data_IF_692527331399
#
_entry.id   IF_692527331399
#
_cell.length_a   1.000
_cell.length_b   1.000
_cell.length_c   1.000
_cell.angle_alpha   90.00
_cell.angle_beta   90.00
_cell.angle_gamma   90.00
#
_symmetry.space_group_name_H-M   'P 1'
#
loop_
_entity.id
_entity.type
_entity.pdbx_description
1 polymer ?
#
# COMPACT_ATOMS: atom_id res chain seq x y z
N UNK A 1 -31.29 16.13 -93.78
CA UNK A 1 -31.36 15.69 -92.09
C UNK A 1 -30.74 14.77 -91.31
N UNK A 2 -29.91 14.71 -90.79
CA UNK A 2 -30.07 16.07 -89.30
C UNK A 2 -29.92 15.07 -88.15
N UNK A 3 -29.03 15.56 -87.31
CA UNK A 3 -28.96 15.19 -85.67
C UNK A 3 -27.61 13.80 -85.72
N UNK A 4 -26.59 13.50 -85.17
CA UNK A 4 -26.50 14.31 -83.91
C UNK A 4 -26.94 14.05 -82.82
N UNK A 5 -26.20 12.96 -82.01
CA UNK A 5 -25.47 13.20 -80.39
C UNK A 5 -25.16 12.01 -79.89
N UNK A 6 -23.61 11.96 -79.52
CA UNK A 6 -23.00 12.71 -78.03
C UNK A 6 -24.05 11.07 -77.12
N UNK A 7 -22.89 10.19 -75.98
CA UNK A 7 -21.77 9.96 -75.71
C UNK A 7 -21.45 8.91 -75.28
N UNK A 8 -20.68 8.37 -74.63
CA UNK A 8 -19.34 8.60 -73.72
C UNK A 8 -18.27 7.93 -73.45
N UNK A 9 -17.09 7.95 -72.51
CA UNK A 9 -15.83 7.49 -72.82
C UNK A 9 -15.63 6.21 -71.47
N UNK A 10 -14.58 5.39 -71.59
CA UNK A 10 -14.53 4.82 -70.50
C UNK A 10 -12.54 4.32 -70.77
N UNK A 11 -12.02 5.21 -70.51
CA UNK A 11 -10.38 5.08 -70.50
C UNK A 11 -10.09 4.18 -68.98
N UNK A 12 -9.31 2.95 -69.73
CA UNK A 12 -8.77 2.25 -68.67
C UNK A 12 -7.78 3.05 -68.02
N UNK A 13 -7.23 3.37 -67.55
CA UNK A 13 -5.43 3.74 -66.60
C UNK A 13 -5.34 3.37 -65.54
N UNK A 14 -3.97 1.91 -65.61
CA UNK A 14 -2.95 1.34 -64.43
C UNK A 14 -2.59 2.58 -63.54
N UNK A 15 -3.15 2.45 -62.51
CA UNK A 15 -2.29 2.64 -61.41
C UNK A 15 -1.04 1.59 -60.63
N UNK A 16 -0.02 1.87 -60.74
CA UNK A 16 1.21 1.19 -59.86
C UNK A 16 1.14 1.65 -58.27
N UNK A 17 0.73 0.89 -57.55
CA UNK A 17 0.72 1.09 -56.16
C UNK A 17 2.23 1.05 -55.43
N UNK A 18 3.15 1.75 -55.75
CA UNK A 18 4.03 1.74 -55.06
C UNK A 18 4.24 2.03 -53.44
N UNK A 19 4.38 1.03 -52.50
CA UNK A 19 4.40 0.74 -51.24
C UNK A 19 5.55 1.58 -50.79
N UNK A 20 5.53 2.57 -50.29
CA UNK A 20 6.63 2.97 -49.33
C UNK A 20 7.05 2.78 -48.02
N UNK A 21 8.11 1.15 -47.87
CA UNK A 21 8.40 0.66 -46.71
C UNK A 21 9.35 2.03 -46.39
N UNK A 22 8.79 2.69 -45.03
CA UNK A 22 9.24 3.43 -44.37
C UNK A 22 9.99 2.95 -43.71
N UNK A 23 11.41 2.03 -43.73
CA UNK A 23 12.18 1.92 -42.70
C UNK A 23 12.09 3.13 -41.61
N UNK A 24 11.47 2.44 -40.19
CA UNK A 24 11.48 2.86 -39.14
C UNK A 24 12.93 3.45 -38.66
N UNK A 25 13.66 4.56 -38.83
CA UNK A 25 15.26 4.91 -38.30
C UNK A 25 14.90 4.27 -36.80
N UNK A 26 15.13 3.51 -36.41
CA UNK A 26 15.50 3.37 -34.60
C UNK A 26 16.02 4.64 -34.40
N UNK A 27 16.02 5.87 -33.83
CA UNK A 27 16.62 6.89 -33.46
C UNK A 27 17.95 5.93 -32.82
N UNK A 28 19.05 6.62 -32.68
CA UNK A 28 19.85 6.11 -31.73
C UNK A 28 19.78 7.13 -30.83
N UNK A 29 19.69 6.37 -29.45
CA UNK A 29 19.22 7.04 -28.00
C UNK A 29 20.29 7.95 -27.85
N UNK A 30 19.88 9.39 -27.50
CA UNK A 30 20.63 10.26 -26.92
C UNK A 30 21.59 9.73 -25.40
N UNK A 31 22.06 10.38 -25.09
CA UNK A 31 23.11 10.53 -23.78
C UNK A 31 22.19 10.29 -23.08
N UNK A 32 20.75 11.37 -22.31
CA UNK A 32 20.20 11.04 -21.68
C UNK A 32 19.75 9.78 -21.52
N UNK A 33 18.87 9.47 -22.65
CA UNK A 33 18.15 8.34 -22.92
C UNK A 33 19.13 7.16 -23.01
N UNK A 34 20.27 6.95 -23.28
CA UNK A 34 21.57 5.49 -22.85
C UNK A 34 21.66 5.96 -21.59
N UNK A 35 21.91 6.82 -20.64
CA UNK A 35 22.31 7.15 -19.17
C UNK A 35 21.23 6.02 -18.70
N UNK A 36 19.85 6.50 -18.90
CA UNK A 36 19.02 5.69 -18.13
C UNK A 36 18.18 4.88 -18.53
N UNK A 37 18.24 4.43 -19.47
CA UNK A 37 18.61 2.70 -19.85
C UNK A 37 19.68 1.78 -18.93
N UNK A 38 20.53 2.62 -19.13
CA UNK A 38 22.19 1.92 -17.91
C UNK A 38 21.77 2.01 -17.04
N UNK A 39 21.13 2.54 -16.73
CA UNK A 39 20.61 2.59 -15.08
C UNK A 39 19.37 1.84 -14.55
N UNK A 40 18.75 1.72 -15.21
CA UNK A 40 17.39 0.35 -14.98
C UNK A 40 18.05 -0.69 -15.24
N UNK A 41 18.90 -1.22 -16.37
CA UNK A 41 19.60 -2.28 -17.07
C UNK A 41 20.33 -3.02 -15.35
N UNK A 42 21.30 -1.78 -14.70
CA UNK A 42 21.62 -1.59 -13.64
C UNK A 42 21.09 -2.51 -12.27
N UNK A 43 19.88 -1.35 -12.26
CA UNK A 43 18.78 -1.70 -11.11
C UNK A 43 18.18 -2.86 -10.86
N UNK A 44 17.84 -3.75 -12.09
CA UNK A 44 17.21 -4.91 -12.90
C UNK A 44 18.31 -5.92 -12.43
N UNK A 45 19.80 -5.85 -12.13
CA UNK A 45 20.88 -6.70 -12.73
C UNK A 45 20.88 -6.92 -10.96
N UNK A 46 21.26 -5.84 -10.15
CA UNK A 46 21.67 -5.94 -8.90
C UNK A 46 19.89 -6.63 -7.78
N UNK A 47 18.76 -6.41 -8.65
CA UNK A 47 17.67 -7.15 -7.59
C UNK A 47 17.76 -8.30 -8.47
N UNK A 48 17.59 -8.89 -9.20
CA UNK A 48 17.96 -10.25 -9.66
C UNK A 48 18.87 -10.69 -8.86
N UNK A 49 20.03 -10.59 -8.61
CA UNK A 49 21.45 -11.32 -7.78
C UNK A 49 20.58 -10.54 -6.14
N UNK A 50 20.03 -9.95 -5.97
CA UNK A 50 19.95 -9.73 -4.09
C UNK A 50 18.93 -10.89 -3.96
N UNK A 51 17.82 -10.80 -5.03
CA UNK A 51 16.95 -12.25 -4.85
C UNK A 51 17.27 -13.68 -5.22
N UNK A 52 18.54 -13.69 -5.94
CA UNK A 52 18.69 -14.89 -6.13
C UNK A 52 19.66 -15.30 -4.80
N UNK A 53 20.31 -14.60 -4.33
CA UNK A 53 21.18 -14.26 -2.98
C UNK A 53 20.06 -14.77 -1.60
N UNK A 54 18.82 -14.09 -1.56
CA UNK A 54 17.95 -14.22 -0.43
C UNK A 54 17.30 -15.84 -0.92
N UNK A 55 17.28 -16.13 -1.72
CA UNK A 55 16.77 -17.33 -1.93
C UNK A 55 17.38 -18.36 -2.02
N UNK A 56 19.02 -18.81 -2.33
CA UNK A 56 20.00 -19.56 -2.01
C UNK A 56 19.98 -19.75 -0.12
N UNK A 57 19.91 -18.57 0.14
CA UNK A 57 19.94 -18.71 1.84
C UNK A 57 19.09 -19.44 2.48
N UNK A 58 17.68 -19.07 1.95
CA UNK A 58 16.55 -19.82 2.43
C UNK A 58 16.34 -21.08 2.64
N UNK A 59 16.51 -21.62 0.71
CA UNK A 59 16.96 -22.76 0.33
C UNK A 59 17.70 -23.56 1.43
N UNK A 60 19.15 -23.04 1.54
CA UNK A 60 20.35 -24.02 2.24
C UNK A 60 19.93 -23.51 3.34
N UNK A 61 18.88 -23.30 4.11
CA UNK A 61 18.59 -22.59 5.43
C UNK A 61 19.94 -21.91 6.96
N UNK A 62 20.65 -21.27 5.93
CA UNK A 62 21.56 -20.47 6.01
C UNK A 62 20.77 -19.28 6.83
N UNK A 63 21.62 -18.82 8.29
CA UNK A 63 21.67 -17.65 8.92
C UNK A 63 21.10 -16.28 7.44
N UNK A 64 19.70 -15.89 7.99
CA UNK A 64 19.52 -14.52 7.22
C UNK A 64 20.09 -13.49 8.10
N UNK A 65 20.45 -12.37 7.59
CA UNK A 65 21.10 -11.08 7.84
C UNK A 65 20.24 -10.68 8.81
N UNK A 66 20.60 -9.79 10.02
CA UNK A 66 19.70 -8.60 10.47
C UNK A 66 18.71 -7.80 9.63
N UNK A 67 17.37 -8.00 9.94
CA UNK A 67 16.80 -7.22 8.50
C UNK A 67 17.12 -7.72 7.35
N UNK A 68 16.17 -8.80 6.94
CA UNK A 68 16.69 -10.12 5.98
C UNK A 68 16.11 -9.40 4.73
N UNK A 69 15.03 -8.76 4.40
CA UNK A 69 14.15 -8.06 3.98
C UNK A 69 14.70 -6.66 3.59
N UNK A 70 15.06 -5.77 4.01
CA UNK A 70 15.79 -4.89 3.81
C UNK A 70 16.70 -4.07 2.18
N UNK A 71 17.93 -5.20 2.03
CA UNK A 71 18.19 -5.56 0.63
C UNK A 71 17.64 -5.33 -0.29
N UNK A 72 16.54 -6.21 -0.68
CA UNK A 72 15.60 -6.76 -1.12
C UNK A 72 14.51 -6.00 -1.39
N UNK A 73 13.85 -4.61 -0.45
CA UNK A 73 13.35 -3.93 -0.44
C UNK A 73 13.47 -2.50 -1.24
N UNK A 74 15.02 -2.44 -1.06
CA UNK A 74 15.76 -1.18 -1.45
C UNK A 74 16.12 -1.54 -2.90
N UNK A 75 16.36 -2.68 -3.16
CA UNK A 75 16.80 -3.25 -4.68
C UNK A 75 15.53 -2.99 -5.61
N UNK A 76 14.09 -3.29 -5.16
CA UNK A 76 12.95 -3.15 -5.39
C UNK A 76 12.34 -1.83 -5.67
N UNK A 77 12.82 -1.06 -5.00
CA UNK A 77 12.46 0.38 -4.87
C UNK A 77 13.19 1.31 -5.92
N UNK A 78 14.39 0.61 -6.10
CA UNK A 78 15.79 0.60 -6.56
C UNK A 78 14.95 0.97 -8.59
N UNK A 79 14.52 -0.21 -8.89
CA UNK A 79 14.08 -1.03 -10.09
C UNK A 79 12.67 0.08 -10.59
N UNK A 80 12.36 0.11 -10.08
CA UNK A 80 10.89 0.82 -9.93
C UNK A 80 11.28 2.18 -10.25
N UNK A 81 11.90 2.63 -9.36
CA UNK A 81 12.23 4.01 -8.99
C UNK A 81 13.13 4.43 -10.81
N UNK A 82 13.93 3.53 -11.15
CA UNK A 82 15.17 3.79 -12.62
C UNK A 82 13.98 3.83 -13.74
N UNK A 83 13.27 2.85 -13.71
CA UNK A 83 12.13 2.47 -14.72
C UNK A 83 11.42 3.71 -15.00
N UNK A 84 11.01 4.52 -14.11
CA UNK A 84 10.28 5.20 -13.87
C UNK A 84 11.34 6.74 -14.42
N UNK A 85 12.63 6.67 -14.34
CA UNK A 85 13.49 7.64 -14.71
C UNK A 85 13.68 7.47 -16.30
N UNK A 86 13.34 5.54 -16.67
CA UNK A 86 13.63 5.54 -18.31
C UNK A 86 12.26 5.73 -18.98
N UNK A 87 11.87 5.53 -18.33
CA UNK A 87 9.95 5.93 -19.42
C UNK A 87 10.01 7.78 -18.84
N UNK A 88 10.50 8.51 -18.64
CA UNK A 88 10.29 9.93 -18.62
C UNK A 88 11.42 10.30 -19.67
N UNK A 89 12.54 9.69 -20.07
CA UNK A 89 13.60 9.90 -20.99
C UNK A 89 13.07 9.28 -21.93
N UNK A 90 12.54 8.31 -21.73
CA UNK A 90 12.10 7.64 -23.31
C UNK A 90 10.44 6.82 -23.08
N UNK A 91 9.53 7.57 -23.17
CA UNK A 91 8.29 7.04 -22.95
C UNK A 91 7.90 6.04 -24.16
N UNK A 92 8.42 5.69 -25.02
CA UNK A 92 8.42 4.63 -25.87
C UNK A 92 8.42 3.41 -25.22
N UNK A 93 9.08 3.65 -24.33
CA UNK A 93 9.50 2.10 -23.03
C UNK A 93 8.17 2.31 -21.92
N UNK A 94 7.07 3.18 -22.29
CA UNK A 94 5.69 2.86 -20.91
C UNK A 94 5.01 1.60 -21.37
N UNK A 95 5.32 0.53 -20.71
CA UNK A 95 4.79 -1.06 -20.88
C UNK A 95 3.04 -0.87 -21.13
N UNK A 96 2.65 -2.34 -21.30
CA UNK A 96 1.64 -2.75 -20.83
C UNK A 96 1.07 -2.70 -19.26
N UNK A 97 -0.36 -2.62 -19.21
CA UNK A 97 -0.48 -2.89 -17.90
C UNK A 97 -0.16 -3.92 -17.44
N UNK A 98 -0.33 -4.20 -15.86
CA UNK A 98 0.54 -5.16 -14.76
C UNK A 98 -0.57 -5.55 -14.29
N UNK A 99 -0.17 -6.76 -13.81
CA UNK A 99 -1.13 -7.15 -12.50
C UNK A 99 -1.62 -6.90 -11.36
N UNK A 100 -0.53 -5.71 -10.62
CA UNK A 100 -0.03 -4.90 -9.37
C UNK A 100 -0.94 -3.82 -9.75
N UNK A 101 -1.24 -3.36 -10.91
CA UNK A 101 -1.96 -2.26 -11.36
C UNK A 101 -1.31 -1.02 -11.23
N UNK A 102 -0.18 -1.01 -11.25
CA UNK A 102 0.62 -0.03 -11.51
C UNK A 102 0.96 1.02 -12.02
N UNK A 103 0.42 2.07 -12.50
CA UNK A 103 1.11 2.53 -13.32
C UNK A 103 2.09 2.57 -14.66
N UNK A 104 1.79 1.86 -15.85
CA UNK A 104 2.64 1.59 -16.74
C UNK A 104 4.30 2.19 -17.05
N UNK A 105 4.05 3.79 -16.37
CA UNK A 105 5.12 4.43 -16.45
C UNK A 105 5.79 4.33 -15.58
N UNK A 106 5.38 3.70 -14.16
CA UNK A 106 6.39 3.33 -12.97
C UNK A 106 7.01 1.79 -12.95
N UNK A 107 5.91 1.06 -13.80
CA UNK A 107 5.96 -0.30 -13.78
C UNK A 107 6.70 -0.58 -15.02
N UNK A 108 7.85 -1.98 -15.15
CA UNK A 108 8.17 -2.91 -15.92
C UNK A 108 6.47 -4.23 -15.89
N UNK A 109 6.32 -4.50 -17.17
CA UNK A 109 5.14 -5.52 -16.58
C UNK A 109 6.29 -6.70 -16.94
N UNK A 110 7.40 -6.80 -17.50
CA UNK A 110 8.25 -8.14 -17.81
C UNK A 110 8.74 -7.94 -16.37
N UNK A 111 8.82 -7.52 -15.43
CA UNK A 111 9.63 -8.26 -14.18
C UNK A 111 8.62 -8.80 -13.46
N UNK A 112 6.94 -9.06 -13.62
CA UNK A 112 6.39 -9.46 -12.41
C UNK A 112 6.83 -10.81 -11.91
N UNK A 113 7.61 -11.63 -12.77
CA UNK A 113 7.70 -13.03 -11.86
C UNK A 113 9.36 -12.68 -10.84
N UNK A 114 10.06 -11.56 -11.44
CA UNK A 114 10.47 -11.29 -9.94
C UNK A 114 9.95 -10.62 -8.49
N UNK A 115 9.02 -10.10 -8.83
CA UNK A 115 7.96 -9.54 -7.82
C UNK A 115 7.30 -10.41 -7.26
N UNK A 116 6.96 -11.58 -8.07
CA UNK A 116 6.04 -12.95 -7.39
C UNK A 116 6.86 -13.79 -6.31
N UNK A 117 8.73 -13.55 -6.70
CA UNK A 117 9.52 -14.37 -6.05
C UNK A 117 9.93 -13.43 -4.70
N UNK A 118 10.39 -12.18 -4.99
CA UNK A 118 10.15 -11.11 -3.87
C UNK A 118 9.24 -11.24 -3.06
N UNK A 119 7.71 -11.50 -3.27
CA UNK A 119 6.60 -11.78 -2.34
C UNK A 119 7.02 -12.75 -1.56
N UNK A 120 6.99 -13.94 -2.55
CA UNK A 120 7.31 -15.20 -1.60
C UNK A 120 8.60 -15.42 -0.51
N UNK A 121 9.39 -14.63 -0.75
CA UNK A 121 10.79 -14.71 0.17
C UNK A 121 10.43 -13.70 1.14
N UNK A 122 9.78 -12.68 0.88
CA UNK A 122 8.90 -12.16 2.10
C UNK A 122 7.97 -13.20 3.22
N UNK A 123 7.18 -13.42 2.41
CA UNK A 123 6.63 -14.42 3.33
C UNK A 123 7.36 -15.95 4.13
N UNK A 124 8.50 -15.90 3.60
CA UNK A 124 9.53 -16.72 4.60
C UNK A 124 10.07 -15.78 5.79
N UNK A 125 10.64 -15.00 5.35
CA UNK A 125 11.46 -13.39 6.21
C UNK A 125 10.50 -13.00 6.89
N UNK A 126 8.84 -12.67 6.95
CA UNK A 126 7.81 -12.07 7.64
C UNK A 126 7.44 -13.29 8.22
N UNK A 127 7.65 -14.44 8.39
CA UNK A 127 6.68 -15.62 9.23
C UNK A 127 6.81 -15.32 10.77
N UNK A 128 5.37 -15.88 11.11
CA UNK A 128 4.76 -15.58 12.80
C UNK A 128 6.34 -16.67 13.66
N UNK A 129 7.02 -15.70 14.97
CA UNK A 129 7.42 -17.23 15.14
C UNK A 129 6.56 -18.33 16.03
N UNK A 130 7.29 -19.23 16.08
CA UNK A 130 6.69 -20.52 16.85
C UNK A 130 5.85 -20.07 18.39
N UNK A 131 4.69 -20.22 18.11
CA UNK A 131 3.97 -19.86 19.44
C UNK A 131 3.24 -18.06 19.39
N UNK A 132 3.27 -17.80 18.07
CA UNK A 132 2.31 -16.65 17.12
C UNK A 132 0.87 -16.92 17.62
N UNK A 133 0.21 -16.69 18.31
CA UNK A 133 -1.17 -16.43 18.87
C UNK A 133 -2.34 -16.55 17.82
N UNK A 134 -2.71 -16.95 16.69
CA UNK A 134 -3.47 -16.27 15.16
C UNK A 134 -4.59 -16.62 16.22
N UNK A 135 -5.70 -15.93 15.67
CA UNK A 135 -7.18 -15.92 15.63
C UNK A 135 -7.79 -16.79 14.19
N UNK A 136 -9.51 -17.55 15.01
CA UNK A 136 -9.83 -17.91 13.28
C UNK A 136 -10.51 -17.53 13.17
N UNK A 137 -11.03 -16.03 13.44
CA UNK A 137 -11.76 -14.74 12.38
C UNK A 137 -11.11 -13.12 12.38
N UNK A 138 -10.07 -13.61 11.86
CA UNK A 138 -9.10 -12.46 12.00
C UNK A 138 -9.42 -11.35 11.93
N UNK A 139 -10.06 -11.22 10.53
CA UNK A 139 -10.79 -10.26 9.89
C UNK A 139 -11.74 -9.46 10.63
N UNK A 140 -12.69 -10.73 11.50
CA UNK A 140 -13.71 -9.85 11.88
C UNK A 140 -13.37 -9.89 13.19
N UNK A 141 -12.51 -9.65 13.81
CA UNK A 141 -11.82 -9.58 15.02
C UNK A 141 -11.55 -7.87 14.63
N UNK A 142 -10.46 -7.79 13.67
CA UNK A 142 -10.82 -6.25 13.07
C UNK A 142 -11.48 -5.29 13.74
N UNK A 143 -12.61 -5.85 12.80
CA UNK A 143 -13.81 -5.06 12.27
C UNK A 143 -14.44 -4.63 13.72
N UNK A 144 -14.68 -5.75 14.74
CA UNK A 144 -15.57 -6.15 15.82
C UNK A 144 -14.74 -5.22 17.09
N UNK A 145 -13.68 -4.98 17.05
CA UNK A 145 -12.86 -4.61 18.13
C UNK A 145 -13.04 -2.63 17.78
N UNK A 146 -12.65 -2.61 16.05
CA UNK A 146 -12.63 -1.04 16.06
C UNK A 146 -13.98 -0.25 15.96
N UNK A 147 -14.86 -0.91 15.48
CA UNK A 147 -16.52 -0.76 15.44
C UNK A 147 -16.62 -0.81 17.30
N UNK A 148 -16.69 -1.25 17.88
CA UNK A 148 -16.62 -1.43 19.78
C UNK A 148 -15.54 -0.06 20.11
N UNK A 149 -14.32 0.06 19.80
CA UNK A 149 -13.76 1.06 20.10
C UNK A 149 -14.71 2.44 19.74
N UNK A 150 -14.20 2.15 18.28
CA UNK A 150 -15.72 3.89 17.67
C UNK A 150 -16.97 3.51 18.75
N UNK A 151 -17.48 2.87 19.11
CA UNK A 151 -18.68 3.26 19.92
C UNK A 151 -18.43 3.80 21.52
N UNK A 152 -17.78 3.12 21.76
CA UNK A 152 -17.14 3.64 23.21
C UNK A 152 -16.42 5.11 22.98
N UNK A 153 -15.60 5.27 21.84
CA UNK A 153 -15.52 7.22 21.85
C UNK A 153 -16.68 8.25 21.27
N UNK A 154 -18.20 7.23 20.93
CA UNK A 154 -19.52 7.84 20.63
C UNK A 154 -19.54 8.43 19.33
N UNK A 155 -19.31 7.05 18.83
CA UNK A 155 -19.68 7.03 17.28
C UNK A 155 -21.26 6.22 17.20
N UNK A 156 -21.99 6.92 16.41
CA UNK A 156 -23.36 6.41 16.34
C UNK A 156 -23.30 5.02 15.22
N UNK A 157 -23.83 4.17 15.13
CA UNK A 157 -23.49 3.13 14.87
C UNK A 157 -22.87 2.73 13.16
N UNK A 158 -23.75 3.76 12.36
CA UNK A 158 -23.07 3.85 10.85
C UNK A 158 -21.67 4.33 10.83
N UNK A 159 -21.58 5.02 11.85
CA UNK A 159 -19.96 5.68 11.70
C UNK A 159 -18.85 4.71 12.25
N UNK A 160 -19.31 4.60 13.54
CA UNK A 160 -18.82 3.08 13.87
C UNK A 160 -18.51 1.81 13.17
N UNK A 161 -19.44 1.43 12.03
CA UNK A 161 -19.23 0.49 11.01
C UNK A 161 -18.00 1.22 10.18
N UNK A 162 -17.97 2.39 10.03
CA UNK A 162 -17.20 2.67 8.97
C UNK A 162 -15.53 2.92 9.69
N UNK A 163 -15.44 2.91 11.25
CA UNK A 163 -14.11 2.50 11.49
C UNK A 163 -13.58 1.23 11.60
N UNK A 164 -14.84 0.25 11.35
CA UNK A 164 -14.75 -1.23 11.25
C UNK A 164 -13.74 -1.61 10.00
N UNK A 165 -14.47 -1.03 8.87
CA UNK A 165 -14.20 -0.98 7.73
C UNK A 165 -12.44 -0.43 7.43
N UNK A 166 -12.41 0.68 7.90
CA UNK A 166 -11.48 1.54 7.62
C UNK A 166 -10.11 0.76 8.04
N UNK A 167 -10.41 -0.02 9.65
CA UNK A 167 -9.29 -0.67 10.39
C UNK A 167 -8.71 -1.76 9.98
N UNK A 168 -9.89 -2.79 8.93
CA UNK A 168 -9.60 -3.89 8.10
C UNK A 168 -8.85 -3.46 7.30
N UNK A 169 -8.97 -2.34 5.69
CA UNK A 169 -8.01 -1.57 5.07
C UNK A 169 -6.35 -1.50 5.92
N UNK A 170 -6.20 -0.87 7.01
CA UNK A 170 -4.94 -0.80 7.63
C UNK A 170 -4.61 -2.04 8.09
N UNK A 171 -5.53 -3.18 8.80
CA UNK A 171 -4.73 -4.29 9.15
C UNK A 171 -3.89 -4.70 7.41
N UNK A 172 -4.86 -4.69 5.77
CA UNK A 172 -4.04 -5.01 4.83
C UNK A 172 -2.77 -4.21 4.54
N UNK A 173 -2.71 -3.20 4.77
CA UNK A 173 -1.77 -2.16 4.65
C UNK A 173 -0.62 -2.70 5.39
N UNK A 174 -0.59 -2.83 6.56
CA UNK A 174 0.47 -3.03 7.42
C UNK A 174 1.04 -4.57 7.05
N UNK A 175 -0.25 -5.54 7.04
CA UNK A 175 0.49 -6.78 6.87
C UNK A 175 0.07 -7.90 5.76
N UNK A 176 -0.56 -7.16 4.82
CA UNK A 176 -1.72 -7.66 3.39
C UNK A 176 -2.10 -8.57 4.10
N UNK A 177 -2.68 -8.74 5.57
CA UNK A 177 -4.36 -9.49 6.17
C UNK A 177 -3.37 -10.58 6.53
N UNK A 178 -2.49 -10.99 6.52
CA UNK A 178 -1.30 -11.73 7.52
C UNK A 178 -1.35 -11.57 9.17
N UNK A 179 -1.66 -12.96 10.21
CA UNK A 179 -1.34 -12.41 11.64
C UNK A 179 0.00 -12.36 11.89
N UNK A 180 0.03 -11.88 13.48
CA UNK A 180 1.63 -11.96 13.80
C UNK A 180 2.35 -11.98 12.90
N UNK A 181 2.71 -11.65 11.68
CA UNK A 181 3.58 -11.34 10.78
C UNK A 181 5.70 -10.57 11.50
N UNK A 182 6.40 -11.19 11.48
CA UNK A 182 7.04 -10.11 11.74
C UNK A 182 7.32 -9.28 10.80
N UNK A 183 8.63 -8.38 10.73
CA UNK A 183 9.21 -7.10 9.83
C UNK A 183 10.19 -7.65 8.97
N UNK A 184 10.33 -7.89 7.72
CA UNK A 184 11.68 -8.21 7.14
C UNK A 184 12.62 -6.84 7.32
N UNK A 185 11.99 -5.68 7.37
CA UNK A 185 12.92 -4.32 7.54
C UNK A 185 13.04 -3.95 8.49
N UNK A 186 12.16 -4.27 9.75
CA UNK A 186 12.70 -4.01 11.30
C UNK A 186 12.21 -5.02 12.31
N UNK A 187 13.04 -4.79 13.29
CA UNK A 187 13.39 -5.84 14.94
C UNK A 187 12.07 -4.90 15.58
N UNK A 188 11.43 -3.76 15.39
CA UNK A 188 10.98 -2.85 16.06
C UNK A 188 9.35 -3.11 16.00
N UNK A 189 9.35 -3.28 14.69
CA UNK A 189 7.29 -2.88 14.40
C UNK A 189 7.26 -4.61 13.70
N UNK A 190 5.59 -5.43 14.69
CA UNK A 190 5.88 -6.60 14.26
C UNK A 190 4.35 -6.77 14.67
N UNK A 191 3.54 -8.08 14.39
CA UNK A 191 1.92 -8.16 15.06
C UNK A 191 1.43 -8.04 13.49
N UNK A 192 0.06 -8.41 13.56
CA UNK A 192 -0.86 -8.15 13.13
C UNK A 192 -1.14 -6.86 12.77
N UNK A 193 -1.10 -5.82 13.32
CA UNK A 193 -0.92 -4.18 13.29
C UNK A 193 0.17 -3.74 13.23
N UNK A 194 1.78 -4.25 12.97
CA UNK A 194 3.17 -3.45 13.01
C UNK A 194 3.41 -2.99 13.96
N UNK A 195 3.01 -3.33 15.36
CA UNK A 195 3.48 -1.98 16.26
C UNK A 195 4.54 -2.21 17.18
N UNK A 196 5.25 -1.16 17.74
CA UNK A 196 6.15 -1.14 18.35
C UNK A 196 5.99 -1.11 19.73
N UNK A 197 7.12 -1.57 20.70
CA UNK A 197 6.59 -2.05 22.24
C UNK A 197 5.97 -1.03 22.80
N UNK A 198 6.64 0.39 22.39
CA UNK A 198 5.75 1.26 23.31
C UNK A 198 4.50 1.53 22.99
N UNK A 199 3.94 1.51 21.85
CA UNK A 199 2.81 1.52 20.83
C UNK A 199 2.17 0.51 21.42
N UNK A 200 2.12 -0.87 21.35
CA UNK A 200 1.50 -1.72 21.94
C UNK A 200 1.22 -1.55 23.66
N UNK A 201 2.27 -0.88 24.26
CA UNK A 201 2.36 -0.82 26.36
C UNK A 201 0.93 0.35 25.65
N UNK A 202 1.28 1.66 25.35
CA UNK A 202 0.03 2.84 24.95
C UNK A 202 -1.09 2.01 24.89
N UNK A 203 -1.34 1.69 23.99
CA UNK A 203 -2.96 1.14 23.41
C UNK A 203 -2.97 0.35 24.04
N UNK A 204 -2.65 -0.83 24.84
CA UNK A 204 -3.72 -1.79 26.09
C UNK A 204 -3.77 -0.49 27.30
N UNK A 205 -2.83 0.34 27.64
CA UNK A 205 -2.73 1.47 28.52
C UNK A 205 -4.52 2.27 28.10
N UNK A 206 -4.84 2.80 27.35
CA UNK A 206 -5.16 3.16 26.43
C UNK A 206 -7.20 2.61 26.40
N UNK A 207 -7.14 1.22 26.60
CA UNK A 207 -7.82 0.67 26.63
C UNK A 207 -8.55 0.06 27.71
N UNK A 208 -7.62 0.05 28.67
CA UNK A 208 -8.05 -0.40 29.98
C UNK A 208 -8.74 0.94 30.35
N UNK A 209 -8.74 1.68 29.62
CA UNK A 209 -9.69 3.20 30.04
C UNK A 209 -11.04 3.16 29.67
N UNK A 210 -11.29 2.55 28.43
CA UNK A 210 -12.59 2.76 28.14
C UNK A 210 -13.18 0.47 28.08
N UNK A 211 -12.46 -0.27 29.07
CA UNK A 211 -13.13 -1.19 29.11
C UNK A 211 -14.24 -1.75 29.83
N UNK A 212 -14.31 -0.72 30.45
CA UNK A 212 -16.04 -0.93 31.41
C UNK A 212 -16.87 -0.55 30.08
N UNK A 213 -16.56 0.52 29.61
CA UNK A 213 -17.42 1.16 28.62
C UNK A 213 -17.91 -0.68 27.67
N UNK A 214 -16.77 -0.81 27.30
CA UNK A 214 -17.26 -2.30 26.14
C UNK A 214 -18.02 -3.27 26.73
N UNK A 215 -17.59 -3.42 28.22
CA UNK A 215 -18.19 -4.55 29.02
C UNK A 215 -19.73 -4.34 28.84
N UNK A 216 -20.07 -2.66 29.16
CA UNK A 216 -21.19 -2.57 29.29
C UNK A 216 -22.03 -2.62 27.98
N UNK A 217 -21.18 -2.47 26.99
CA UNK A 217 -22.08 -2.37 25.70
C UNK A 217 -22.60 -3.51 25.04
N UNK A 218 -20.89 -4.34 25.40
CA UNK A 218 -20.75 -6.30 24.52
C UNK A 218 -20.00 -6.92 25.57
N UNK A 219 -20.74 -7.45 26.43
CA UNK A 219 -20.33 -8.72 27.10
C UNK A 219 -19.56 -10.04 26.68
N UNK A 220 -19.54 -9.98 25.62
CA UNK A 220 -19.02 -10.99 24.91
C UNK A 220 -17.96 -10.59 24.10
N UNK A 221 -17.81 -9.52 23.87
CA UNK A 221 -16.46 -8.72 23.08
C UNK A 221 -15.41 -8.77 24.68
N UNK A 222 -16.02 -8.17 25.62
CA UNK A 222 -15.40 -8.26 26.86
C UNK A 222 -14.45 -9.51 27.44
N UNK A 223 -15.58 -10.46 27.35
CA UNK A 223 -15.23 -11.87 28.08
C UNK A 223 -14.03 -12.56 26.60
N UNK A 224 -14.26 -12.33 25.18
CA UNK A 224 -13.09 -12.14 24.52
C UNK A 224 -12.20 -11.74 25.08
N UNK A 225 -12.38 -10.76 25.06
CA UNK A 225 -10.57 -9.78 25.37
C UNK A 225 -9.97 -10.36 26.52
N UNK A 226 -10.65 -10.26 27.37
CA UNK A 226 -10.29 -11.34 28.98
C UNK A 226 -9.23 -12.59 28.39
N UNK A 227 -10.40 -13.65 27.91
CA UNK A 227 -9.81 -14.90 27.04
C UNK A 227 -8.29 -14.87 26.61
N UNK A 228 -8.53 -13.73 25.53
CA UNK A 228 -7.48 -13.02 24.72
C UNK A 228 -5.78 -12.37 25.66
N UNK A 229 -6.47 -11.49 26.26
CA UNK A 229 -5.45 -11.22 27.81
C UNK A 229 -4.77 -12.65 28.01
N UNK A 230 -5.35 -12.99 28.45
CA UNK A 230 -4.99 -14.72 29.74
C UNK A 230 -4.23 -15.61 28.38
N UNK A 231 -4.55 -15.79 27.19
CA UNK A 231 -3.54 -16.30 26.03
C UNK A 231 -2.10 -15.44 26.21
N UNK A 232 -2.18 -14.58 26.13
CA UNK A 232 -1.09 -13.39 25.73
C UNK A 232 -0.23 -13.96 27.01
N UNK A 233 -0.84 -14.13 28.18
CA UNK A 233 0.64 -14.04 29.43
C UNK A 233 1.77 -14.90 29.15
N UNK A 234 3.05 -13.80 29.59
CA UNK A 234 4.07 -14.69 29.86
C UNK A 234 4.74 -14.75 28.18
N UNK A 235 3.82 -14.14 26.69
CA UNK A 235 4.16 -13.48 25.89
C UNK A 235 4.59 -12.71 25.25
N UNK A 236 5.43 -11.93 23.91
CA UNK A 236 5.22 -10.86 23.39
C UNK A 236 3.60 -10.88 23.32
N UNK A 237 2.93 -9.83 23.80
CA UNK A 237 1.55 -9.45 23.32
C UNK A 237 1.34 -8.76 22.05
N UNK A 238 2.35 -8.28 21.65
CA UNK A 238 2.16 -8.25 19.85
C UNK A 238 2.05 -9.73 19.04
N UNK A 239 2.57 -10.48 19.37
CA UNK A 239 2.37 -11.98 18.50
C UNK A 239 1.13 -12.69 19.28
N UNK A 240 0.14 -12.20 19.32
CA UNK A 240 -1.61 -12.30 19.90
C UNK A 240 -2.06 -11.56 19.04
N UNK A 241 -3.18 -12.06 17.96
CA UNK A 241 -3.71 -11.44 16.97
C UNK A 241 -4.69 -10.09 17.37
N UNK A 242 -5.05 -10.85 18.65
CA UNK A 242 -6.64 -9.75 19.08
C UNK A 242 -5.98 -8.42 19.64
N UNK A 243 -4.87 -9.44 20.83
CA UNK A 243 -4.26 -7.89 21.74
C UNK A 243 -3.43 -7.07 20.43
N UNK A 244 -2.73 -7.15 19.87
CA UNK A 244 -2.07 -6.35 18.95
C UNK A 244 -2.66 -5.96 18.00
N UNK A 245 -3.93 -6.37 17.53
CA UNK A 245 -4.54 -5.25 16.90
C UNK A 245 -5.23 -4.29 17.35
N UNK A 246 -5.99 -4.79 19.04
CA UNK A 246 -7.12 -3.77 19.76
C UNK A 246 -5.85 -2.97 20.49
N UNK A 247 -4.74 -3.20 20.74
CA UNK A 247 -3.45 -2.48 21.02
C UNK A 247 -2.73 -1.43 20.42
N UNK A 248 -2.95 -1.64 18.74
CA UNK A 248 -2.83 -1.40 17.83
C UNK A 248 -3.58 0.40 17.16
N UNK A 249 -5.04 -0.20 17.16
CA UNK A 249 -5.84 0.67 16.85
C UNK A 249 -6.32 1.57 18.29
N UNK A 250 -5.93 1.56 19.38
CA UNK A 250 -5.88 1.86 20.55
C UNK A 250 -4.92 3.14 20.47
N UNK A 251 -3.75 2.92 20.26
CA UNK A 251 -2.58 3.69 20.48
C UNK A 251 -3.00 4.49 19.06
N UNK A 252 -3.00 4.58 17.58
CA UNK A 252 -2.75 5.50 16.90
C UNK A 252 -4.18 6.21 16.24
N UNK A 253 -4.94 5.47 16.43
CA UNK A 253 -6.23 5.52 15.98
C UNK A 253 -7.80 5.94 16.60
N UNK A 254 -8.03 5.14 17.39
CA UNK A 254 -9.10 5.37 18.53
C UNK A 254 -9.85 6.90 18.71
N UNK A 255 -8.74 8.18 19.26
CA UNK A 255 -8.66 9.03 18.89
C UNK A 255 -9.25 10.01 17.70
N UNK A 256 -8.69 9.09 16.53
CA UNK A 256 -9.40 10.23 15.12
C UNK A 256 -10.53 9.28 14.62
N UNK A 257 -11.22 8.40 15.42
CA UNK A 257 -12.95 7.82 14.92
C UNK A 257 -13.13 8.70 15.08
N UNK A 258 -13.35 9.78 16.19
CA UNK A 258 -14.18 10.55 16.80
C UNK A 258 -14.67 11.79 15.29
N UNK A 259 -13.37 11.61 14.30
CA UNK A 259 -13.37 12.61 13.31
C UNK A 259 -14.32 11.93 11.77
N UNK A 260 -14.39 10.31 12.26
CA UNK A 260 -14.98 9.83 10.97
C UNK A 260 -16.11 10.47 10.28
N UNK A 261 -17.17 11.25 11.10
CA UNK A 261 -18.21 11.46 10.58
C UNK A 261 -17.79 12.67 9.43
N UNK A 262 -17.66 13.73 10.18
CA UNK A 262 -15.84 14.62 8.93
C UNK A 262 -15.62 14.35 8.12
N UNK A 263 -14.30 13.10 7.73
CA UNK A 263 -14.03 12.53 7.14
C UNK A 263 -14.57 11.93 6.26
N UNK A 264 -15.68 11.51 6.51
CA UNK A 264 -16.47 10.81 5.48
C UNK A 264 -17.41 11.76 4.62
N UNK A 265 -17.84 12.97 4.96
CA UNK A 265 -18.24 13.88 4.59
C UNK A 265 -17.23 15.00 3.46
N UNK A 266 -15.72 14.48 3.66
CA UNK A 266 -14.81 15.39 3.07
C UNK A 266 -14.09 14.49 1.86
N UNK A 267 -14.02 13.14 2.75
CA UNK A 267 -13.33 12.10 1.70
C UNK A 267 -14.75 10.73 1.28
N UNK A 268 -15.52 10.93 0.57
CA UNK A 268 -16.60 9.77 0.44
C UNK A 268 -16.18 8.64 -0.18
N UNK A 269 -15.14 8.69 -0.75
CA UNK A 269 -14.59 7.49 -1.30
C UNK A 269 -13.95 6.55 -0.15
N UNK A 270 -14.77 4.96 -0.07
CA UNK A 270 -13.51 4.46 1.05
C UNK A 270 -12.74 3.98 0.90
N UNK A 271 -11.63 3.95 0.40
CA UNK A 271 -10.37 3.76 -0.10
C UNK A 271 -9.75 5.41 -0.26
N UNK A 272 -9.87 6.47 -0.32
CA UNK A 272 -9.61 7.41 0.53
C UNK A 272 -9.19 7.83 1.81
N UNK A 273 -10.67 7.55 2.41
CA UNK A 273 -10.50 7.19 3.95
C UNK A 273 -9.51 6.55 4.27
N UNK A 274 -9.46 4.84 4.44
CA UNK A 274 -8.23 3.66 4.08
C UNK A 274 -6.89 4.67 3.68
N UNK A 275 -6.22 5.25 3.13
CA UNK A 275 -5.29 5.92 2.83
C UNK A 275 -4.61 7.23 3.64
N UNK A 276 -5.86 8.09 4.13
CA UNK A 276 -6.10 8.74 5.38
C UNK A 276 -5.34 8.43 6.47
N UNK A 277 -6.39 7.29 7.32
CA UNK A 277 -5.88 6.71 8.08
C UNK A 277 -4.60 6.33 8.23
N UNK A 278 -4.35 5.64 6.69
CA UNK A 278 -2.80 4.74 6.73
C UNK A 278 -1.90 6.37 7.13
N UNK A 279 -1.49 7.46 6.36
CA UNK A 279 -1.32 8.29 6.61
C UNK A 279 -0.83 9.05 8.39
N UNK A 280 -1.86 8.37 9.01
CA UNK A 280 -1.59 8.50 10.55
C UNK A 280 -0.83 8.08 10.86
N UNK A 281 -0.25 6.70 10.39
CA UNK A 281 0.75 5.71 10.70
C UNK A 281 2.12 6.06 10.17
N UNK A 282 1.76 6.87 8.52
CA UNK A 282 3.11 7.07 8.14
C UNK A 282 3.70 8.72 8.46
N UNK A 283 2.65 9.44 8.78
CA UNK A 283 3.08 11.16 8.62
C UNK A 283 1.98 11.43 10.14
N UNK A 284 2.12 11.08 11.34
CA UNK A 284 1.04 11.68 12.27
C UNK A 284 0.56 12.92 12.41
N UNK A 285 1.62 13.49 12.97
CA UNK A 285 1.70 15.08 12.75
C UNK A 285 0.60 16.03 11.87
N UNK A 286 1.39 16.07 11.12
CA UNK A 286 1.04 16.67 9.57
C UNK A 286 -0.52 16.09 9.38
N UNK A 287 -0.91 15.01 9.60
CA UNK A 287 -2.18 14.08 8.87
C UNK A 287 -3.04 14.73 10.16
N UNK A 288 -2.66 14.93 11.35
CA UNK A 288 -4.22 15.11 12.70
C UNK A 288 -3.61 17.16 12.31
N UNK A 289 -2.97 17.45 11.82
CA UNK A 289 -3.21 19.10 11.56
C UNK A 289 -3.73 19.38 10.40
N UNK A 290 -3.85 18.41 9.40
CA UNK A 290 -4.58 18.79 8.17
C UNK A 290 -5.93 18.05 8.52
N UNK A 291 -6.34 17.34 9.33
CA UNK A 291 -7.72 17.03 9.93
C UNK A 291 -8.64 18.44 10.76
N UNK A 292 -7.53 19.39 11.26
CA UNK A 292 -7.96 20.06 12.56
C UNK A 292 -8.25 21.47 11.89
N UNK A 293 -8.01 21.76 10.63
CA UNK A 293 -7.84 22.62 9.82
C UNK A 293 -9.03 22.68 8.84
N UNK A 294 -9.42 21.74 9.53
CA UNK A 294 -11.51 21.86 8.20
C UNK A 294 -10.80 21.77 6.69
N UNK A 295 -9.66 22.00 6.22
CA UNK A 295 -9.31 22.31 4.93
C UNK A 295 -8.79 20.94 4.60
N UNK A 296 -8.77 19.58 4.92
CA UNK A 296 -7.47 18.44 5.02
C UNK A 296 -6.69 18.61 3.42
N UNK A 297 -7.74 18.44 2.45
CA UNK A 297 -7.17 18.18 1.19
C UNK A 297 -6.24 18.98 0.34
N UNK A 298 -6.40 20.75 1.05
CA UNK A 298 -5.58 21.71 0.34
C UNK A 298 -4.23 21.79 1.62
N UNK A 299 -4.34 21.03 2.68
CA UNK A 299 -3.17 21.14 3.89
C UNK A 299 -2.01 20.73 3.15
N UNK A 300 -1.21 21.78 3.03
CA UNK A 300 0.31 21.39 2.64
C UNK A 300 1.17 20.92 3.26
N UNK A 301 2.12 19.99 3.36
CA UNK A 301 3.17 19.31 3.57
C UNK A 301 4.80 19.99 3.17
N UNK A 302 5.89 20.75 3.65
CA UNK A 302 6.53 21.26 2.93
C UNK A 302 7.94 20.40 4.06
N UNK A 303 7.34 20.39 5.40
CA UNK A 303 8.34 19.48 5.84
C UNK A 303 9.63 19.18 5.20
N UNK A 304 11.04 19.08 5.51
CA UNK A 304 11.61 17.96 4.79
C UNK A 304 12.07 16.67 5.03
N UNK A 305 11.72 16.41 6.48
CA UNK A 305 11.68 15.35 7.15
C UNK A 305 10.59 14.71 6.58
N UNK A 306 9.45 15.57 6.63
CA UNK A 306 8.03 14.74 6.59
C UNK A 306 8.16 14.36 4.97
N UNK A 307 8.39 14.97 4.16
CA UNK A 307 9.09 14.22 3.03
C UNK A 307 9.49 13.25 2.43
N UNK A 308 10.70 13.10 3.43
CA UNK A 308 11.36 12.19 3.27
C UNK A 308 10.89 10.74 3.71
N UNK A 309 9.65 11.06 5.16
CA UNK A 309 9.26 10.09 5.28
C UNK A 309 8.04 9.28 4.25
N UNK A 310 6.90 10.15 3.50
CA UNK A 310 6.89 10.21 2.15
C UNK A 310 7.15 9.14 1.27
N UNK A 311 8.09 9.77 1.11
CA UNK A 311 9.27 8.87 -0.13
C UNK A 311 9.60 7.66 0.72
N UNK A 312 9.99 7.59 1.91
CA UNK A 312 10.17 6.00 2.38
C UNK A 312 9.22 5.55 2.71
N UNK A 313 7.94 5.40 2.40
CA UNK A 313 6.55 4.80 2.01
C UNK A 313 6.24 4.97 0.45
N UNK A 314 6.85 4.67 0.08
CA UNK A 314 7.34 5.59 -1.60
C UNK A 314 5.68 5.58 -1.99
N UNK A 315 5.84 7.03 -1.37
CA UNK A 315 4.97 8.46 -1.72
C UNK A 315 5.86 9.01 -2.32
N UNK A 316 5.54 9.83 -3.29
CA UNK A 316 6.52 10.37 -4.28
C UNK A 316 8.05 9.58 -4.54
N UNK A 317 8.28 8.79 -4.41
CA UNK A 317 9.53 8.29 -4.22
C UNK A 317 10.44 7.47 -5.67
N UNK A 318 9.43 7.73 -6.78
CA UNK A 318 9.69 7.01 -8.33
C UNK A 318 10.29 7.98 -9.39
N UNK A 319 11.32 7.83 -9.67
CA UNK A 319 11.71 8.87 -10.63
C UNK A 319 12.45 10.45 -9.66
N UNK A 320 12.99 10.77 -11.18
CA UNK A 320 13.78 11.95 -10.62
C UNK A 320 12.38 13.52 -10.12
N UNK A 321 11.73 13.58 -11.06
CA UNK A 321 10.38 14.51 -10.77
C UNK A 321 9.65 14.29 -9.53
N UNK A 322 9.40 13.21 -8.84
CA UNK A 322 8.60 12.67 -7.69
C UNK A 322 9.65 12.96 -6.42
N UNK A 323 10.75 12.46 -6.87
CA UNK A 323 11.74 12.92 -5.58
C UNK A 323 12.21 14.55 -5.75
N UNK A 324 12.38 15.16 -6.40
CA UNK A 324 12.87 16.71 -6.47
C UNK A 324 11.64 17.44 -5.69
N UNK A 325 10.44 17.05 -5.71
CA UNK A 325 9.52 17.73 -4.98
C UNK A 325 9.63 18.20 -3.23
N UNK A 326 9.41 19.38 -3.19
CA UNK A 326 9.46 19.65 -1.88
C UNK A 326 8.48 20.35 -1.17
N UNK A 327 7.49 20.20 -1.57
CA UNK A 327 5.68 19.59 -1.37
C UNK A 327 4.77 19.14 -1.58
N UNK A 328 3.93 18.98 -1.26
CA UNK A 328 2.96 18.45 -1.66
C UNK A 328 1.57 18.92 -0.65
N UNK A 329 0.36 18.73 -1.45
CA UNK A 329 -0.76 18.69 -0.66
C UNK A 329 -1.21 17.52 -0.07
N UNK A 330 -2.40 17.11 0.70
CA UNK A 330 -2.59 15.79 1.14
C UNK A 330 -3.53 15.25 0.07
N UNK A 331 -4.30 15.88 -1.08
CA UNK A 331 -4.78 15.62 -2.43
C UNK A 331 -3.87 15.37 -3.20
N UNK A 332 -2.99 15.64 -3.40
CA UNK A 332 -1.76 15.20 -3.91
C UNK A 332 -0.94 13.73 -3.39
N UNK A 333 -0.95 13.65 -2.18
CA UNK A 333 -0.71 13.05 -1.52
C UNK A 333 -1.15 11.10 -1.71
N UNK A 334 -2.86 11.61 -1.04
CA UNK A 334 -3.58 10.33 -1.48
C UNK A 334 -3.86 10.05 -2.60
N UNK A 335 -3.24 10.90 -4.27
CA UNK A 335 -3.68 10.46 -5.06
C UNK A 335 -2.11 9.26 -5.63
N UNK A 336 -0.98 9.70 -4.88
CA UNK A 336 0.49 9.01 -4.77
C UNK A 336 0.32 7.30 -4.50
N UNK A 337 -0.38 7.65 -3.41
CA UNK A 337 -0.90 6.09 -2.62
C UNK A 337 -1.59 5.06 -3.61
N UNK A 338 -1.13 5.10 -4.56
CA UNK A 338 -1.73 4.01 -5.71
C UNK A 338 -1.20 2.34 -5.19
N UNK A 339 -0.28 2.29 -4.47
CA UNK A 339 0.67 1.00 -3.85
C UNK A 339 -0.62 0.79 -2.46
N UNK A 340 -1.28 1.61 -2.15
CA UNK A 340 -2.15 0.68 -1.54
C UNK A 340 -3.55 0.44 -1.82
N UNK A 341 -3.93 0.75 -3.33
CA UNK A 341 -5.84 0.50 -3.74
C UNK A 341 -5.29 -0.64 -3.92
N UNK A 342 -5.11 -1.81 -4.24
CA UNK A 342 -5.06 -3.16 -4.42
C UNK A 342 -5.32 -3.75 -3.00
N UNK A 343 -4.53 -3.20 -1.90
CA UNK A 343 -4.59 -3.66 -0.37
C UNK A 343 -6.15 -3.52 0.23
N UNK A 344 -6.31 -2.25 0.04
CA UNK A 344 -7.58 -1.89 0.48
C UNK A 344 -8.99 -2.11 -0.54
N UNK A 345 -9.13 -2.52 -1.72
CA UNK A 345 -10.22 -3.26 -2.39
C UNK A 345 -9.65 -4.36 -1.76
N UNK A 346 -8.94 -5.37 -1.75
CA UNK A 346 -9.09 -6.80 -1.02
C UNK A 346 -9.65 -6.52 0.47
N UNK A 347 -9.52 -5.78 1.36
CA UNK A 347 -9.96 -5.34 2.46
C UNK A 347 -11.58 -5.28 2.52
N UNK A 348 -11.84 -4.37 1.28
CA UNK A 348 -13.43 -4.08 1.40
C UNK A 348 -13.93 -5.46 0.29
N UNK A 349 -13.41 -6.00 -0.43
CA UNK A 349 -14.13 -7.47 -0.79
C UNK A 349 -14.47 -8.18 0.80
N UNK A 350 -13.09 -8.61 1.44
CA UNK A 350 -13.32 -9.11 2.80
C UNK A 350 -14.72 -8.52 3.74
N UNK A 351 -14.44 -7.00 3.71
CA UNK A 351 -15.51 -6.67 4.56
C UNK A 351 -16.71 -6.67 4.39
N UNK A 352 -16.79 -6.62 2.66
CA UNK A 352 -18.29 -7.36 2.74
C UNK A 352 -18.75 -8.71 2.69
N UNK A 353 -17.49 -9.56 2.95
CA UNK A 353 -17.92 -11.37 3.03
C UNK A 353 -18.22 -11.29 4.65
N UNK A 354 -17.48 -10.24 5.46
CA UNK A 354 -18.19 -10.69 6.90
C UNK A 354 -19.50 -9.92 7.09
N UNK A 355 -19.65 -8.75 6.66
CA UNK A 355 -20.95 -8.06 6.52
C UNK A 355 -22.30 -8.93 6.10
N UNK A 356 -22.08 -9.80 4.98
CA UNK A 356 -23.08 -10.81 4.35
C UNK A 356 -23.30 -12.20 5.51
N UNK A 357 -22.44 -12.11 6.31
CA UNK A 357 -22.38 -13.45 7.18
C UNK A 357 -22.90 -12.92 8.85
#
# INVERSE_FOLDING_TARGET
MGRRCHAAIALAVLGLILTTFTVSHAQTPNAKQSEALATYDRALGDFKSILAERRRQIEAKEPLPNLPGQALYLARVAVISSYKDLTDAMPSRIGKPNKFEIPPAYFDADIEPLIDEYSKLFDVMEAPPAGAQNSATPFKDVVDLATAIARAKGLAPAHAEAAGRISLGLFFAETNGKQNVRNGRSNTYMGSFQTGPSEDRNGRRKWEAIKSEIAAANPELSARDDKEEARARGTDYRFNHWTNVRDGLMNAHAEVFREIPGIVKTLPDPIDQMKLFELIQIVPTPTRSALKSGDVLNYRVSSPTIMKHLRNNSIFAFGQADRARNSASFREILAAMWLFNRKFERAMVKYSEIKGR
#
